data_IF_467761793816
#
_entry.id   IF_467761793816
#
_cell.length_a   1.000
_cell.length_b   1.000
_cell.length_c   1.000
_cell.angle_alpha   90.00
_cell.angle_beta   90.00
_cell.angle_gamma   90.00
#
_symmetry.space_group_name_H-M   'P 1'
#
loop_
_entity.id
_entity.type
_entity.pdbx_description
1 polymer ?
#
# COMPACT_ATOMS: atom_id res chain seq x y z
N UNK A 1 -27.27 24.04 -14.75
CA UNK A 1 -26.24 22.90 -14.75
C UNK A 1 -26.93 22.24 -13.59
N UNK A 2 -27.35 20.99 -13.19
CA UNK A 2 -27.57 20.48 -12.00
C UNK A 2 -26.47 20.20 -11.53
N UNK A 3 -26.61 20.00 -10.11
CA UNK A 3 -25.91 19.79 -8.60
C UNK A 3 -25.43 18.11 -9.02
N UNK A 4 -25.81 17.48 -9.64
CA UNK A 4 -25.46 16.07 -10.29
C UNK A 4 -24.05 15.83 -10.90
N UNK A 5 -24.17 17.32 -11.98
CA UNK A 5 -22.77 17.27 -13.03
C UNK A 5 -22.25 17.88 -12.29
N UNK A 6 -22.07 18.87 -11.13
CA UNK A 6 -20.77 18.71 -10.83
C UNK A 6 -20.31 18.00 -10.02
N UNK A 7 -20.84 17.14 -9.19
CA UNK A 7 -19.89 16.21 -8.46
C UNK A 7 -19.47 14.76 -9.19
N UNK A 8 -20.17 14.69 -10.64
CA UNK A 8 -19.14 13.85 -11.20
C UNK A 8 -17.57 14.71 -12.26
N UNK A 9 -18.22 16.06 -12.65
CA UNK A 9 -16.94 16.87 -12.31
C UNK A 9 -15.37 16.51 -11.13
N UNK A 10 -16.10 16.47 -10.19
CA UNK A 10 -15.19 16.87 -8.99
C UNK A 10 -14.40 15.53 -8.49
N UNK A 11 -14.81 14.49 -8.87
CA UNK A 11 -14.30 13.06 -9.14
C UNK A 11 -13.73 12.79 -10.15
N UNK A 12 -12.75 13.39 -10.85
CA UNK A 12 -12.07 13.64 -11.84
C UNK A 12 -10.51 14.20 -11.44
N UNK A 13 -10.69 14.84 -10.21
CA UNK A 13 -9.25 15.53 -9.68
C UNK A 13 -8.21 14.84 -9.10
N UNK A 14 -8.84 13.56 -8.68
CA UNK A 14 -8.49 13.03 -7.60
C UNK A 14 -7.52 11.47 -8.75
N UNK A 15 -6.23 11.29 -9.02
CA UNK A 15 -5.66 10.34 -9.59
C UNK A 15 -6.39 8.89 -8.92
N UNK A 16 -6.93 8.17 -9.42
CA UNK A 16 -7.74 6.81 -9.03
C UNK A 16 -6.50 5.74 -9.12
N UNK A 17 -6.49 4.95 -7.92
CA UNK A 17 -5.29 3.94 -8.02
C UNK A 17 -5.05 2.79 -8.61
N UNK A 18 -5.93 2.77 -9.82
CA UNK A 18 -5.45 2.42 -11.34
C UNK A 18 -5.01 0.77 -11.17
N UNK A 19 -5.26 0.52 -9.83
CA UNK A 19 -4.89 -1.01 -9.85
C UNK A 19 -5.91 -1.48 -9.57
N UNK A 20 -5.81 -3.11 -9.50
CA UNK A 20 -7.52 -3.67 -9.65
C UNK A 20 -7.52 -4.53 -8.20
N UNK A 21 -8.32 -4.05 -7.45
CA UNK A 21 -8.24 -4.41 -5.83
C UNK A 21 -9.72 -5.46 -5.67
N UNK A 22 -9.21 -6.65 -5.28
CA UNK A 22 -10.28 -7.94 -5.39
C UNK A 22 -10.66 -8.44 -3.83
N UNK A 23 -10.77 -6.91 -2.81
CA UNK A 23 -11.63 -7.44 -1.84
C UNK A 23 -13.16 -6.86 -2.16
N UNK A 24 -13.52 -6.01 -0.93
CA UNK A 24 -14.94 -5.71 -0.72
C UNK A 24 -15.13 -4.35 -1.19
N UNK A 25 -16.54 -4.03 -1.29
CA UNK A 25 -17.02 -2.78 -1.90
C UNK A 25 -16.83 -2.80 -3.20
N UNK A 26 -16.55 -3.20 -3.99
CA UNK A 26 -15.70 -3.21 -5.70
C UNK A 26 -16.59 -2.06 -6.03
N UNK A 27 -18.08 -1.54 -5.92
CA UNK A 27 -18.29 -0.53 -6.81
C UNK A 27 -17.97 0.70 -5.97
N UNK A 28 -16.92 1.13 -5.05
CA UNK A 28 -16.53 2.22 -4.83
C UNK A 28 -14.69 2.25 -5.24
N UNK A 29 -14.41 1.00 -5.62
CA UNK A 29 -12.88 1.05 -6.22
C UNK A 29 -12.02 2.10 -7.09
N UNK A 30 -13.22 2.64 -8.11
CA UNK A 30 -12.69 4.30 -9.13
C UNK A 30 -12.61 5.23 -8.25
N UNK A 31 -13.13 5.44 -7.15
CA UNK A 31 -13.57 6.54 -6.27
C UNK A 31 -12.42 6.98 -5.49
N UNK A 32 -11.00 5.59 -4.86
CA UNK A 32 -10.28 5.68 -4.01
C UNK A 32 -8.90 6.02 -4.64
N UNK A 33 -8.45 6.88 -3.79
CA UNK A 33 -6.98 7.22 -3.78
C UNK A 33 -6.59 7.01 -2.83
N UNK A 34 -4.96 6.28 -2.98
CA UNK A 34 -3.72 6.66 -1.63
C UNK A 34 -3.47 8.08 -1.83
N UNK A 35 -3.07 8.49 -0.64
CA UNK A 35 -2.18 9.71 -0.20
C UNK A 35 -1.05 9.45 0.09
N UNK A 36 0.63 9.40 -0.20
CA UNK A 36 1.67 9.67 0.28
C UNK A 36 1.70 10.57 1.71
N UNK A 37 1.66 9.53 2.88
CA UNK A 37 1.77 10.19 4.19
C UNK A 37 3.38 11.24 4.02
N UNK A 38 2.66 12.30 4.64
CA UNK A 38 3.61 14.03 4.60
C UNK A 38 4.84 13.74 5.08
N UNK A 39 4.72 12.35 5.93
CA UNK A 39 6.19 11.95 7.06
C UNK A 39 6.71 11.38 6.17
N UNK A 40 6.81 10.89 4.83
CA UNK A 40 7.66 10.24 4.90
C UNK A 40 8.71 10.52 4.04
N UNK A 41 9.87 10.80 4.13
CA UNK A 41 11.02 11.05 3.39
C UNK A 41 11.92 10.41 2.39
N UNK A 42 12.24 10.89 1.56
CA UNK A 42 12.52 10.67 0.33
C UNK A 42 14.45 9.96 0.98
N UNK A 43 15.09 10.43 2.06
CA UNK A 43 15.72 9.14 2.43
C UNK A 43 16.18 8.57 2.35
N UNK A 44 14.70 7.99 2.59
CA UNK A 44 14.16 6.55 3.81
C UNK A 44 13.49 5.45 2.55
N UNK A 45 12.96 6.80 1.05
CA UNK A 45 12.52 5.58 0.55
C UNK A 45 13.12 4.47 -0.76
N UNK A 46 12.15 3.41 -0.85
CA UNK A 46 12.90 2.46 -1.81
C UNK A 46 10.98 1.84 -2.42
N UNK A 47 11.57 1.65 -4.02
CA UNK A 47 10.98 0.98 -4.62
C UNK A 47 10.57 -0.24 -4.92
N UNK A 48 9.65 -0.81 -5.39
CA UNK A 48 9.81 -2.52 -5.52
C UNK A 48 8.55 -2.36 -6.82
N UNK A 49 9.32 -3.29 -7.88
CA UNK A 49 8.03 -3.20 -9.46
C UNK A 49 7.95 -4.58 -9.41
N UNK A 50 6.31 -5.04 -9.53
CA UNK A 50 6.12 -6.11 -9.44
C UNK A 50 5.83 -6.93 -10.92
N UNK A 51 6.22 -7.06 -11.82
CA UNK A 51 6.09 -7.09 -12.87
C UNK A 51 4.86 -7.66 -13.35
N UNK A 52 4.43 -9.01 -12.73
CA UNK A 52 3.19 -9.72 -12.92
C UNK A 52 1.99 -8.85 -12.85
N UNK A 53 2.02 -8.25 -11.43
CA UNK A 53 1.15 -7.38 -10.52
C UNK A 53 0.77 -6.84 -11.72
N UNK A 54 2.10 -5.73 -12.54
CA UNK A 54 2.11 -4.34 -13.03
C UNK A 54 1.56 -3.24 -12.65
N UNK A 55 2.65 -3.75 -11.14
CA UNK A 55 2.36 -2.43 -10.09
C UNK A 55 4.11 -1.92 -9.95
N UNK A 56 4.12 -0.82 -8.87
CA UNK A 56 5.13 0.34 -8.84
C UNK A 56 4.45 0.47 -7.35
N UNK A 57 5.14 -0.02 -6.05
CA UNK A 57 4.81 0.28 -4.92
C UNK A 57 6.41 1.01 -4.38
N UNK A 58 5.73 2.33 -3.49
CA UNK A 58 6.24 3.37 -2.91
C UNK A 58 6.77 2.98 -1.67
N UNK A 59 7.67 2.18 -1.11
CA UNK A 59 8.10 1.86 0.52
C UNK A 59 8.73 3.39 1.47
N UNK A 60 8.55 3.38 2.30
CA UNK A 60 9.26 4.38 3.36
C UNK A 60 9.60 3.27 4.37
N UNK A 61 10.90 3.25 4.45
CA UNK A 61 11.44 2.04 4.91
C UNK A 61 10.28 0.34 4.46
N UNK A 62 9.86 -0.28 5.50
CA UNK A 62 9.67 -1.54 5.27
C UNK A 62 8.53 -1.28 5.22
N UNK A 63 7.89 -0.18 5.06
CA UNK A 63 6.15 0.86 5.08
C UNK A 63 5.95 0.74 3.83
N UNK A 64 4.61 -0.03 2.71
CA UNK A 64 4.23 0.39 1.54
C UNK A 64 3.18 1.83 1.91
N UNK A 65 3.25 2.61 1.24
CA UNK A 65 2.95 4.17 1.35
C UNK A 65 2.40 4.64 0.34
N UNK A 66 2.58 3.67 -0.51
CA UNK A 66 1.79 3.91 -2.11
C UNK A 66 1.85 2.97 -3.34
N UNK A 67 1.23 2.91 -4.39
CA UNK A 67 1.16 1.82 -4.92
C UNK A 67 0.51 2.48 -7.14
N UNK A 68 1.18 2.09 -7.95
CA UNK A 68 0.79 3.07 -9.08
C UNK A 68 0.77 1.72 -10.54
N UNK A 69 0.06 1.64 -10.93
CA UNK A 69 -0.34 0.74 -12.13
C UNK A 69 0.98 1.05 -13.18
N UNK A 70 1.57 -0.31 -13.51
CA UNK A 70 2.83 0.27 -14.71
C UNK A 70 2.78 -0.41 -15.86
N UNK A 71 3.28 -0.04 -16.96
CA UNK A 71 3.62 -0.65 -17.98
C UNK A 71 5.42 -0.80 -18.56
N UNK A 72 5.11 -2.11 -19.47
CA UNK A 72 6.58 -2.71 -19.17
C UNK A 72 7.05 -2.62 -20.82
N UNK A 73 8.49 -3.06 -20.78
CA UNK A 73 8.70 -3.80 -22.35
C UNK A 73 8.09 -4.51 -23.36
N UNK A 74 7.98 -4.13 -24.56
CA UNK A 74 6.57 -5.40 -25.19
C UNK A 74 7.06 -6.86 -25.42
N UNK A 75 7.91 -7.34 -24.48
CA UNK A 75 7.64 -8.53 -23.77
C UNK A 75 8.07 -8.17 -22.35
N UNK A 76 7.17 -8.94 -21.67
CA UNK A 76 7.53 -8.20 -20.02
C UNK A 76 8.10 -9.67 -19.56
N UNK A 77 7.73 -10.46 -19.96
CA UNK A 77 7.88 -12.18 -19.04
C UNK A 77 9.62 -12.18 -18.91
N UNK A 78 10.36 -12.39 -17.72
CA UNK A 78 11.41 -13.02 -16.94
C UNK A 78 12.31 -11.51 -17.44
N UNK A 79 13.63 -12.15 -16.71
CA UNK A 79 14.70 -11.21 -17.09
C UNK A 79 15.43 -11.12 -17.82
N UNK A 80 15.85 -9.28 -18.63
CA UNK A 80 16.42 -8.74 -19.69
C UNK A 80 17.55 -9.40 -19.96
N UNK A 81 17.36 -10.39 -20.62
CA UNK A 81 18.99 -10.90 -21.56
C UNK A 81 20.40 -10.08 -22.51
N UNK A 82 19.37 -9.35 -23.61
CA UNK A 82 20.49 -9.01 -24.28
C UNK A 82 19.60 -7.48 -25.12
N UNK A 83 20.40 -6.16 -25.58
CA UNK A 83 19.87 -5.35 -26.21
C UNK A 83 18.47 -5.81 -26.98
N UNK A 84 17.64 -5.12 -27.28
CA UNK A 84 16.48 -5.43 -28.15
C UNK A 84 15.45 -6.61 -27.90
N UNK A 85 15.80 -7.56 -26.79
CA UNK A 85 14.79 -8.27 -26.24
C UNK A 85 13.18 -8.07 -25.61
N UNK A 86 13.28 -6.46 -25.67
CA UNK A 86 12.06 -5.99 -25.28
C UNK A 86 11.66 -6.22 -23.68
N UNK A 87 12.35 -6.43 -22.83
CA UNK A 87 12.55 -7.51 -21.29
C UNK A 87 12.83 -6.47 -20.85
N UNK A 88 11.32 -5.67 -19.47
CA UNK A 88 12.24 -5.56 -18.56
C UNK A 88 13.48 -6.20 -17.57
N UNK A 89 14.12 -5.35 -17.08
CA UNK A 89 15.43 -6.29 -15.95
C UNK A 89 14.31 -6.45 -14.81
N UNK A 90 14.65 -8.21 -14.46
CA UNK A 90 14.77 -8.22 -12.95
C UNK A 90 16.01 -8.39 -12.00
N UNK A 91 16.06 -8.09 -10.76
CA UNK A 91 17.04 -7.70 -9.53
C UNK A 91 17.15 -6.28 -9.13
N UNK A 92 18.27 -6.14 -8.34
CA UNK A 92 18.18 -4.69 -7.52
C UNK A 92 19.05 -3.79 -8.43
N UNK A 93 18.67 -2.38 -8.30
CA UNK A 93 19.02 -1.37 -9.44
C UNK A 93 18.97 -0.41 -8.15
N UNK A 94 19.64 0.80 -8.96
CA UNK A 94 19.43 2.50 -8.02
C UNK A 94 18.82 3.79 -8.90
N UNK A 95 18.65 4.55 -9.00
CA UNK A 95 18.13 5.74 -9.45
C UNK A 95 19.51 6.43 -9.36
N UNK A 96 20.41 6.61 -10.68
CA UNK A 96 21.45 7.15 -10.99
C UNK A 96 21.45 8.64 -11.85
N UNK A 97 20.14 8.98 -12.15
CA UNK A 97 19.78 10.63 -12.94
C UNK A 97 18.11 10.52 -12.61
N UNK A 98 17.72 11.64 -12.56
CA UNK A 98 16.30 12.10 -12.47
C UNK A 98 16.27 13.72 -13.12
N UNK A 99 15.62 13.25 -14.06
CA UNK A 99 15.09 14.37 -15.48
C UNK A 99 13.50 15.04 -15.47
N UNK A 100 13.27 16.03 -15.43
CA UNK A 100 12.09 16.89 -15.72
C UNK A 100 11.88 17.65 -16.97
N UNK A 101 12.80 17.90 -17.39
CA UNK A 101 12.87 18.81 -18.50
C UNK A 101 13.62 18.52 -19.89
N UNK A 102 13.48 18.49 -21.21
CA UNK A 102 14.30 18.58 -22.45
C UNK A 102 14.13 16.85 -22.51
N UNK A 103 13.37 16.01 -22.02
CA UNK A 103 12.83 14.90 -22.77
C UNK A 103 12.47 14.42 -24.22
N UNK A 104 12.76 13.58 -24.44
CA UNK A 104 12.29 13.13 -25.68
C UNK A 104 10.84 12.92 -25.24
N UNK A 105 10.04 12.42 -26.17
CA UNK A 105 8.54 12.59 -26.08
C UNK A 105 8.05 11.43 -25.46
N UNK A 106 8.46 10.08 -25.58
CA UNK A 106 8.66 9.21 -24.84
C UNK A 106 8.25 8.71 -23.52
N UNK A 107 9.14 9.60 -23.32
CA UNK A 107 9.14 10.02 -21.85
C UNK A 107 8.79 10.39 -20.87
N UNK A 108 7.50 11.12 -21.50
CA UNK A 108 6.30 12.15 -20.95
C UNK A 108 7.21 13.13 -20.12
N UNK A 109 6.36 13.25 -18.69
CA UNK A 109 6.80 14.89 -17.89
C UNK A 109 7.76 14.08 -17.49
N UNK A 110 8.45 13.16 -16.83
CA UNK A 110 9.83 12.54 -16.17
C UNK A 110 10.25 11.46 -15.84
N UNK A 111 11.92 11.38 -16.11
CA UNK A 111 12.59 9.87 -16.68
C UNK A 111 13.70 9.92 -15.24
N UNK A 112 13.49 8.68 -15.16
CA UNK A 112 14.20 7.96 -13.54
C UNK A 112 15.20 7.08 -14.55
N UNK A 113 16.86 6.94 -14.29
CA UNK A 113 17.73 6.20 -15.16
C UNK A 113 17.85 5.10 -14.31
N UNK A 114 17.42 3.89 -14.24
CA UNK A 114 18.34 2.82 -13.65
C UNK A 114 19.81 2.70 -13.83
N UNK A 115 20.40 2.41 -12.66
CA UNK A 115 21.95 1.59 -12.79
C UNK A 115 22.03 0.49 -13.65
N UNK A 116 21.27 -0.15 -14.55
CA UNK A 116 21.15 -1.11 -15.36
C UNK A 116 22.00 -0.77 -15.97
N UNK A 117 22.77 -1.86 -16.89
CA UNK A 117 23.09 -3.38 -15.90
C UNK A 117 24.12 -3.15 -14.51
N UNK A 118 23.70 -3.70 -13.71
CA UNK A 118 24.12 -3.86 -12.59
C UNK A 118 25.45 -4.82 -12.59
N UNK A 119 25.81 -5.34 -11.59
CA UNK A 119 27.23 -6.46 -11.25
C UNK A 119 26.69 -7.62 -11.66
N UNK A 120 25.41 -8.13 -11.25
CA UNK A 120 24.86 -9.62 -11.42
C UNK A 120 24.80 -9.64 -13.13
N UNK A 121 24.41 -8.45 -13.41
CA UNK A 121 23.78 -8.27 -15.23
C UNK A 121 25.37 -8.50 -15.70
N UNK A 122 26.61 -7.46 -15.45
CA UNK A 122 27.73 -7.64 -16.18
C UNK A 122 28.33 -8.89 -15.81
N UNK A 123 27.93 -9.62 -14.43
CA UNK A 123 28.62 -11.49 -14.38
C UNK A 123 28.22 -12.39 -15.88
N UNK A 124 26.27 -11.96 -15.77
CA UNK A 124 25.74 -13.00 -16.54
C UNK A 124 26.32 -12.77 -18.17
N UNK A 125 26.58 -11.58 -18.58
CA UNK A 125 26.87 -10.73 -19.86
C UNK A 125 28.19 -11.23 -20.46
N UNK A 126 29.16 -11.13 -19.38
CA UNK A 126 30.31 -12.35 -19.29
C UNK A 126 30.44 -13.38 -19.79
N UNK A 127 29.83 -14.15 -18.58
CA UNK A 127 29.76 -15.96 -18.89
C UNK A 127 28.54 -16.66 -20.27
N UNK A 128 28.11 -15.54 -20.92
CA UNK A 128 27.46 -15.71 -22.07
C UNK A 128 28.46 -14.99 -22.98
N UNK A 129 29.40 -14.01 -23.26
CA UNK A 129 30.57 -13.97 -24.26
C UNK A 129 28.93 -12.32 -25.01
N UNK A 130 28.84 -12.09 -24.11
CA UNK A 130 27.57 -10.51 -24.47
C UNK A 130 28.79 -9.04 -24.32
N UNK A 131 29.60 -9.24 -23.53
CA UNK A 131 30.14 -8.28 -23.12
C UNK A 131 31.95 -8.62 -22.63
N UNK A 132 32.89 -8.07 -22.99
CA UNK A 132 34.31 -8.80 -22.39
C UNK A 132 34.36 -8.11 -21.05
N UNK A 133 35.49 -8.85 -20.66
CA UNK A 133 35.97 -9.11 -19.33
C UNK A 133 36.39 -7.46 -18.60
N UNK A 134 37.36 -6.93 -19.57
CA UNK A 134 36.99 -5.08 -19.42
C UNK A 134 35.63 -4.51 -18.94
N UNK A 135 34.80 -4.94 -20.00
CA UNK A 135 33.42 -4.04 -19.67
C UNK A 135 32.54 -4.47 -18.44
N UNK A 136 32.82 -5.76 -18.11
CA UNK A 136 32.61 -6.44 -16.76
C UNK A 136 32.96 -5.46 -15.42
N UNK A 137 34.42 -5.34 -15.97
CA UNK A 137 34.90 -5.07 -14.94
C UNK A 137 34.59 -3.22 -14.23
N UNK A 138 34.41 -2.43 -15.72
CA UNK A 138 33.70 -0.99 -15.41
C UNK A 138 32.47 -1.15 -14.86
N UNK A 139 32.01 -2.05 -15.18
CA UNK A 139 30.11 -1.60 -15.37
C UNK A 139 30.07 -1.81 -13.12
N UNK A 140 30.57 -2.95 -12.57
CA UNK A 140 31.07 -3.40 -11.37
C UNK A 140 31.78 -1.92 -10.64
N UNK A 141 32.51 -1.51 -11.19
CA UNK A 141 33.62 -0.35 -10.74
C UNK A 141 32.38 1.22 -10.61
N UNK A 142 31.99 1.02 -11.67
CA UNK A 142 30.48 1.76 -12.20
C UNK A 142 29.83 1.91 -10.90
N UNK A 143 29.29 0.76 -10.63
CA UNK A 143 28.36 0.55 -9.64
C UNK A 143 28.57 1.26 -8.46
N UNK A 144 29.91 0.60 -7.90
CA UNK A 144 30.36 0.24 -6.50
C UNK A 144 30.40 1.86 -6.18
N UNK A 145 30.53 3.01 -7.17
CA UNK A 145 31.43 4.12 -7.27
C UNK A 145 29.80 4.98 -7.52
N UNK A 146 28.42 4.41 -7.23
CA UNK A 146 27.30 5.47 -7.35
C UNK A 146 27.28 6.06 -9.08
N UNK A 147 28.10 5.40 -10.13
CA UNK A 147 28.13 6.33 -11.52
C UNK A 147 27.53 5.72 -12.17
N UNK A 148 26.85 6.03 -13.14
CA UNK A 148 25.94 5.64 -14.34
C UNK A 148 26.79 4.80 -14.85
N UNK A 149 26.29 3.03 -14.61
CA UNK A 149 27.54 1.86 -15.53
C UNK A 149 27.43 2.05 -17.10
N UNK A 150 28.34 1.54 -17.74
CA UNK A 150 28.53 1.33 -19.18
C UNK A 150 26.97 1.05 -20.11
N UNK A 151 26.61 1.93 -20.78
CA UNK A 151 25.15 2.48 -21.18
C UNK A 151 25.61 2.14 -23.39
N UNK A 152 26.51 1.55 -23.76
CA UNK A 152 26.63 0.57 -24.99
C UNK A 152 27.14 -0.66 -25.22
N UNK A 153 26.51 -1.32 -24.34
CA UNK A 153 27.04 -3.12 -24.69
C UNK A 153 26.07 -3.93 -25.12
N UNK A 154 26.21 -5.03 -25.58
CA UNK A 154 24.90 -5.64 -25.80
C UNK A 154 23.87 -6.31 -24.97
N UNK A 155 24.60 -6.37 -23.68
CA UNK A 155 23.63 -6.13 -22.22
C UNK A 155 22.17 -5.01 -22.48
N UNK A 156 22.40 -3.99 -23.70
CA UNK A 156 21.43 -3.14 -23.67
C UNK A 156 21.86 -1.55 -22.51
N UNK A 157 20.62 -0.40 -22.67
CA UNK A 157 20.92 0.49 -21.78
C UNK A 157 19.95 1.47 -21.80
N UNK A 158 20.14 2.47 -20.89
CA UNK A 158 18.73 3.34 -20.74
C UNK A 158 17.43 2.37 -20.28
N UNK A 159 17.91 1.65 -19.30
CA UNK A 159 16.31 1.34 -18.60
C UNK A 159 15.89 2.49 -17.74
N UNK A 160 14.85 2.73 -17.92
CA UNK A 160 14.41 4.14 -17.26
C UNK A 160 12.65 3.93 -16.14
N UNK A 161 12.42 4.46 -15.31
CA UNK A 161 11.08 4.20 -14.83
C UNK A 161 11.13 6.01 -15.85
N UNK A 162 9.83 5.71 -16.37
CA UNK A 162 9.27 7.14 -16.74
C UNK A 162 7.74 7.47 -17.27
N UNK A 163 7.60 8.48 -17.38
CA UNK A 163 6.02 8.66 -17.82
C UNK A 163 5.20 8.70 -19.19
N UNK A 164 4.39 8.86 -19.55
CA UNK A 164 3.80 8.14 -21.04
C UNK A 164 2.80 7.55 -21.25
N UNK A 165 2.51 6.61 -20.27
CA UNK A 165 1.62 5.93 -20.00
C UNK A 165 1.61 4.18 -19.89
N UNK A 166 0.22 3.73 -19.53
CA UNK A 166 0.23 2.33 -19.12
C UNK A 166 -1.01 1.72 -20.12
N UNK A 167 -1.40 2.16 -21.40
CA UNK A 167 -2.21 1.40 -21.82
C UNK A 167 -1.95 0.17 -22.44
N UNK A 168 -0.55 -0.21 -22.07
CA UNK A 168 -0.17 -1.16 -22.69
C UNK A 168 1.68 -2.00 -22.81
N UNK A 169 2.12 -2.96 -23.15
CA UNK A 169 3.83 -3.01 -22.65
C UNK A 169 4.00 -2.26 -23.98
N UNK A 170 4.50 -1.26 -24.02
CA UNK A 170 5.06 -0.68 -25.25
C UNK A 170 6.57 0.24 -25.39
N UNK A 171 7.30 -0.17 -24.22
CA UNK A 171 8.79 0.06 -24.16
C UNK A 171 9.79 -0.44 -24.99
N UNK A 172 10.92 -0.16 -24.79
CA UNK A 172 12.04 -1.20 -25.24
C UNK A 172 12.19 -2.17 -24.07
N UNK A 173 11.93 -1.63 -23.11
CA UNK A 173 12.35 -2.22 -21.42
C UNK A 173 12.23 -1.37 -20.40
N UNK A 174 11.97 -0.16 -20.27
CA UNK A 174 11.75 0.64 -19.12
C UNK A 174 10.43 0.11 -18.83
N UNK A 175 10.06 0.84 -17.55
CA UNK A 175 8.72 0.93 -16.77
C UNK A 175 8.06 2.17 -17.12
N UNK A 176 7.35 2.25 -17.69
CA UNK A 176 6.13 3.37 -17.72
C UNK A 176 4.73 3.65 -17.08
N UNK A 177 4.36 4.57 -16.65
CA UNK A 177 3.53 5.50 -15.75
C UNK A 177 2.89 6.03 -16.15
N UNK A 178 1.86 6.90 -15.59
CA UNK A 178 1.13 7.83 -15.99
C UNK A 178 1.65 9.07 -15.82
N UNK A 179 1.63 9.82 -16.16
CA UNK A 179 2.77 11.37 -15.84
C UNK A 179 2.19 12.06 -14.65
N UNK A 180 1.19 11.95 -14.59
CA UNK A 180 0.97 12.63 -13.11
C UNK A 180 1.62 11.22 -11.81
N UNK A 181 1.38 9.99 -12.17
CA UNK A 181 1.85 9.20 -11.30
C UNK A 181 3.60 9.42 -10.73
N UNK A 182 4.11 9.66 -12.06
CA UNK A 182 5.36 9.43 -12.23
C UNK A 182 6.39 11.02 -11.74
N UNK A 183 5.09 12.15 -12.13
CA UNK A 183 5.79 13.58 -11.24
C UNK A 183 5.73 13.21 -9.73
N UNK A 184 4.35 12.71 -9.38
CA UNK A 184 3.91 12.20 -7.39
C UNK A 184 4.96 11.89 -6.88
N UNK A 185 5.74 10.58 -7.87
CA UNK A 185 6.53 9.78 -7.29
C UNK A 185 8.24 10.46 -7.22
N UNK A 186 8.16 11.29 -8.50
CA UNK A 186 9.86 12.23 -8.18
C UNK A 186 9.18 12.89 -7.46
N UNK A 187 8.75 13.43 -6.75
CA UNK A 187 8.59 13.99 -5.32
C UNK A 187 9.29 13.52 -4.34
N UNK A 188 9.09 12.44 -4.47
CA UNK A 188 9.45 11.23 -3.21
C UNK A 188 10.45 10.33 -2.92
N UNK A 189 11.64 10.69 -4.02
CA UNK A 189 12.39 9.71 -4.42
C UNK A 189 14.03 10.41 -4.49
N UNK A 190 15.44 10.29 -4.46
CA UNK A 190 16.16 11.21 -4.82
C UNK A 190 17.21 10.03 -6.08
N UNK A 191 18.63 10.32 -6.64
CA UNK A 191 19.37 9.71 -6.56
C UNK A 191 19.80 9.07 -5.52
N UNK A 192 20.01 7.70 -6.30
CA UNK A 192 20.67 6.56 -4.88
C UNK A 192 19.17 5.99 -4.54
N UNK A 193 18.11 6.05 -4.90
CA UNK A 193 16.94 5.63 -4.38
C UNK A 193 17.28 4.23 -4.54
N UNK A 194 16.81 3.20 -3.84
CA UNK A 194 17.00 1.69 -4.20
C UNK A 194 15.85 1.14 -5.15
N UNK A 195 15.81 0.27 -5.87
CA UNK A 195 14.81 -0.64 -7.04
C UNK A 195 15.03 -1.71 -6.95
N UNK A 196 13.91 -2.23 -6.91
CA UNK A 196 13.60 -4.06 -6.91
C UNK A 196 12.74 -3.86 -7.92
N UNK A 197 13.31 -5.15 -8.78
CA UNK A 197 12.36 -5.30 -9.69
C UNK A 197 12.19 -6.64 -9.81
N UNK A 198 11.10 -7.42 -9.96
CA UNK A 198 10.41 -8.54 -9.64
C UNK A 198 9.16 -9.19 -10.29
N UNK A 199 9.51 -10.66 -10.64
CA UNK A 199 8.82 -11.23 -11.34
C UNK A 199 7.14 -11.01 -10.88
N UNK A 200 7.25 -11.97 -9.95
CA UNK A 200 5.89 -12.10 -8.86
C UNK A 200 6.37 -12.10 -7.79
N UNK A 201 6.51 -10.86 -7.05
CA UNK A 201 6.66 -10.92 -5.35
C UNK A 201 6.62 -9.95 -4.99
N UNK A 202 5.05 -9.50 -4.11
CA UNK A 202 4.74 -8.53 -3.20
C UNK A 202 4.73 -8.66 -1.72
N UNK A 203 5.26 -8.00 -0.83
CA UNK A 203 5.61 -8.70 0.51
C UNK A 203 4.13 -8.57 1.02
N UNK A 204 3.72 -9.16 1.69
CA UNK A 204 2.55 -9.01 2.84
C UNK A 204 1.47 -8.69 1.80
N UNK A 205 1.25 -9.29 0.91
CA UNK A 205 -0.07 -9.75 0.01
C UNK A 205 -0.93 -11.09 -0.05
N UNK A 206 -2.18 -10.84 0.64
CA UNK A 206 -2.47 -12.27 1.40
C UNK A 206 -3.77 -12.86 0.56
N UNK A 207 -4.50 -11.92 -0.54
CA UNK A 207 -5.11 -12.27 -1.35
C UNK A 207 -4.86 -12.05 -2.83
N UNK A 208 -3.77 -11.94 -3.15
CA UNK A 208 -2.89 -12.00 -4.26
C UNK A 208 -3.16 -11.06 -5.22
N UNK A 209 -3.58 -10.25 -5.39
CA UNK A 209 -4.32 -9.36 -6.04
C UNK A 209 -2.99 -8.01 -6.32
N UNK A 210 -1.84 -8.37 -5.64
CA UNK A 210 -0.94 -7.20 -6.01
C UNK A 210 -0.48 -5.90 -4.51
N UNK A 211 -1.58 -5.87 -4.49
CA UNK A 211 -1.27 -4.97 -3.42
C UNK A 211 -1.12 -5.14 -2.09
N UNK A 212 0.18 -4.28 -1.49
CA UNK A 212 0.49 -5.38 -0.18
C UNK A 212 -0.72 -4.78 1.16
N UNK A 213 -0.96 -5.77 1.77
CA UNK A 213 -2.07 -5.56 2.70
C UNK A 213 -2.31 -4.37 3.69
N UNK A 214 -1.54 -3.95 4.07
CA UNK A 214 -1.54 -2.25 4.65
C UNK A 214 -1.90 -1.23 3.78
N UNK A 215 -1.99 -1.21 2.09
CA UNK A 215 -2.65 -0.41 1.51
C UNK A 215 -3.88 -0.99 1.54
N UNK A 216 -3.91 -2.10 1.02
CA UNK A 216 -5.26 -2.95 0.62
C UNK A 216 -6.51 -2.71 1.72
N UNK A 217 -5.77 -3.00 3.23
CA UNK A 217 -6.61 -2.11 4.46
C UNK A 217 -6.86 -0.58 4.05
N UNK A 218 -6.08 0.04 3.70
CA UNK A 218 -6.70 1.57 3.66
C UNK A 218 -7.40 2.00 2.82
N UNK A 219 -7.20 1.02 1.77
CA UNK A 219 -8.54 1.06 0.59
C UNK A 219 -9.64 0.96 1.23
N UNK A 220 -9.53 -0.49 1.59
CA UNK A 220 -10.50 -0.88 2.00
C UNK A 220 -11.45 -0.17 3.14
N UNK A 221 -10.66 0.92 3.95
CA UNK A 221 -11.16 1.61 4.77
C UNK A 221 -11.59 3.29 4.20
N UNK A 222 -10.97 3.09 2.92
CA UNK A 222 -11.32 4.40 2.41
C UNK A 222 -12.53 4.15 1.47
N UNK A 223 -13.04 3.15 1.01
CA UNK A 223 -14.41 2.21 0.70
C UNK A 223 -16.01 2.97 1.55
N UNK A 224 -15.18 2.20 2.83
CA UNK A 224 -16.13 2.02 3.50
C UNK A 224 -16.62 3.50 4.07
N UNK A 225 -15.80 4.75 4.52
CA UNK A 225 -16.16 5.93 4.35
C UNK A 225 -17.10 5.98 3.29
N UNK A 226 -16.66 5.70 1.48
CA UNK A 226 -17.52 6.04 0.38
C UNK A 226 -19.11 5.49 0.83
N UNK A 227 -19.08 4.32 1.63
CA UNK A 227 -20.60 3.34 2.23
C UNK A 227 -21.19 4.27 2.85
N UNK A 228 -20.17 5.34 3.62
CA UNK A 228 -21.08 5.72 4.91
C UNK A 228 -21.99 4.94 6.03
N UNK A 229 -21.95 3.44 5.92
CA UNK A 229 -22.93 2.51 7.28
C UNK A 229 -22.98 3.76 8.29
N UNK A 230 -24.65 3.86 8.49
CA UNK A 230 -24.90 4.06 9.39
C UNK A 230 -24.61 3.40 11.23
N UNK A 231 -24.34 4.57 12.14
CA UNK A 231 -23.80 3.80 13.14
C UNK A 231 -25.42 3.74 13.49
N UNK A 232 -25.29 2.65 14.37
CA UNK A 232 -26.63 1.62 15.30
C UNK A 232 -26.15 0.48 15.30
N UNK A 233 -26.51 0.17 16.70
CA UNK A 233 -26.10 -1.21 17.56
C UNK A 233 -26.80 -2.22 16.71
N UNK A 234 -26.30 -3.29 15.55
CA UNK A 234 -27.02 -4.06 14.65
C UNK A 234 -27.88 -5.19 15.86
N UNK A 235 -28.79 -5.30 16.18
CA UNK A 235 -29.17 -6.30 16.82
C UNK A 235 -28.59 -7.71 16.90
N UNK A 236 -28.94 -8.61 17.96
CA UNK A 236 -28.13 -9.79 17.48
C UNK A 236 -28.81 -10.31 16.31
N UNK A 237 -27.64 -10.74 15.12
CA UNK A 237 -28.24 -11.21 13.66
C UNK A 237 -27.50 -12.60 13.36
N UNK A 238 -28.06 -13.69 13.39
CA UNK A 238 -27.14 -14.71 12.98
C UNK A 238 -26.39 -14.39 11.04
N UNK A 239 -24.85 -14.56 11.06
CA UNK A 239 -24.36 -14.37 10.12
C UNK A 239 -23.80 -15.90 9.52
N UNK A 240 -23.60 -15.61 7.92
CA UNK A 240 -22.76 -17.00 7.33
C UNK A 240 -21.22 -17.02 8.26
N UNK A 241 -20.85 -17.83 8.47
CA UNK A 241 -19.39 -18.62 8.65
C UNK A 241 -18.51 -19.79 7.99
N UNK A 242 -17.39 -19.52 7.21
CA UNK A 242 -17.09 -18.29 7.54
C UNK A 242 -17.25 -16.75 6.44
N UNK A 243 -16.64 -15.68 6.96
CA UNK A 243 -16.51 -14.56 5.76
C UNK A 243 -17.66 -14.19 6.04
N UNK A 244 -18.75 -14.07 7.49
CA UNK A 244 -20.29 -13.94 7.58
C UNK A 244 -20.09 -12.42 7.83
N UNK A 245 -20.73 -11.03 6.95
CA UNK A 245 -20.78 -10.14 7.04
C UNK A 245 -22.63 -9.14 8.21
N UNK A 246 -22.50 -8.39 8.62
CA UNK A 246 -23.74 -7.29 8.50
C UNK A 246 -24.14 -6.63 7.31
N UNK A 247 -25.57 -6.15 7.62
CA UNK A 247 -25.69 -5.35 6.24
C UNK A 247 -25.20 -4.36 5.78
N UNK A 248 -24.39 -3.87 4.68
CA UNK A 248 -23.30 -3.13 4.16
C UNK A 248 -24.03 -1.67 4.69
N UNK A 249 -24.89 -1.36 5.03
CA UNK A 249 -25.18 -0.18 5.22
C UNK A 249 -25.16 0.23 6.82
N UNK A 250 -25.32 -0.51 7.70
CA UNK A 250 -25.22 -0.86 8.87
C UNK A 250 -24.06 -1.02 9.61
N UNK A 251 -23.35 -1.07 10.77
CA UNK A 251 -22.42 -1.40 11.96
C UNK A 251 -22.37 -0.50 12.63
N UNK A 252 -21.13 -1.19 13.47
CA UNK A 252 -20.36 -0.05 14.10
C UNK A 252 -18.69 -0.31 14.40
N UNK A 253 -18.18 0.54 15.31
CA UNK A 253 -16.81 0.20 14.88
C UNK A 253 -15.68 -0.56 14.84
N UNK A 254 -16.35 -1.94 14.90
CA UNK A 254 -15.32 -3.21 14.85
C UNK A 254 -15.48 -3.61 13.29
N UNK A 255 -16.97 -3.50 13.03
CA UNK A 255 -17.41 -3.61 11.65
C UNK A 255 -16.39 -2.81 10.53
N UNK A 256 -15.82 -1.93 10.56
CA UNK A 256 -15.18 -1.12 10.16
C UNK A 256 -13.80 -1.87 9.95
N UNK A 257 -13.16 -2.28 11.10
CA UNK A 257 -11.89 -2.53 10.91
C UNK A 257 -12.03 -4.31 10.41
N UNK A 258 -12.62 -5.09 10.81
CA UNK A 258 -13.62 -6.26 10.01
C UNK A 258 -13.32 -6.18 8.30
N UNK A 259 -14.39 -5.22 7.81
CA UNK A 259 -14.77 -4.92 6.37
C UNK A 259 -12.94 -4.65 6.06
N UNK A 260 -12.25 -3.67 6.57
CA UNK A 260 -10.73 -3.05 6.02
C UNK A 260 -10.16 -4.27 5.91
N UNK A 261 -9.95 -5.18 7.04
CA UNK A 261 -8.76 -6.69 6.78
C UNK A 261 -9.90 -7.19 5.93
N UNK A 262 -10.98 -7.96 5.66
CA UNK A 262 -11.52 -8.19 4.80
C UNK A 262 -11.06 -7.89 2.92
N UNK A 263 -11.02 -6.75 2.66
CA UNK A 263 -10.39 -6.15 1.40
C UNK A 263 -8.68 -6.80 1.01
N UNK A 264 -8.39 -6.83 2.39
CA UNK A 264 -6.99 -7.80 2.20
C UNK A 264 -7.15 -8.93 2.39
N UNK A 265 -7.96 -9.82 1.81
CA UNK A 265 -8.26 -11.43 2.22
C UNK A 265 -8.23 -11.90 3.60
N UNK A 266 -8.34 -11.27 5.06
CA UNK A 266 -8.32 -11.06 6.13
C UNK A 266 -10.03 -11.61 6.65
N UNK A 267 -10.11 -13.02 7.01
CA UNK A 267 -11.19 -13.17 7.72
C UNK A 267 -11.16 -13.28 9.20
N UNK A 268 -11.45 -12.10 10.04
CA UNK A 268 -11.27 -11.45 11.45
C UNK A 268 -12.28 -13.04 12.19
N UNK A 269 -13.79 -13.07 11.51
CA UNK A 269 -14.52 -13.86 12.45
C UNK A 269 -14.22 -15.54 12.57
N UNK A 270 -13.32 -16.15 11.74
CA UNK A 270 -12.68 -17.13 11.18
C UNK A 270 -11.19 -17.19 12.41
N UNK A 271 -10.58 -16.29 12.01
CA UNK A 271 -9.37 -15.70 13.04
C UNK A 271 -9.46 -16.03 14.57
N UNK A 272 -10.56 -15.02 14.81
CA UNK A 272 -10.58 -14.96 16.22
C UNK A 272 -11.26 -15.84 16.51
N UNK A 273 -12.34 -16.79 16.04
CA UNK A 273 -13.25 -17.60 16.58
C UNK A 273 -12.28 -18.97 16.82
N UNK A 274 -11.30 -19.17 15.88
CA UNK A 274 -10.04 -20.31 16.39
C UNK A 274 -9.51 -19.58 17.55
N UNK A 275 -9.03 -18.33 17.32
CA UNK A 275 -8.17 -17.55 18.70
C UNK A 275 -8.81 -17.80 20.15
N UNK A 276 -10.43 -17.83 20.32
CA UNK A 276 -10.65 -18.57 21.31
C UNK A 276 -10.93 -19.71 21.88
N UNK A 277 -11.29 -20.83 20.34
CA UNK A 277 -11.32 -21.99 20.87
C UNK A 277 -10.09 -22.36 21.51
N UNK A 278 -8.74 -22.06 21.00
CA UNK A 278 -7.56 -22.48 21.07
C UNK A 278 -6.95 -21.92 22.76
N UNK A 279 -7.53 -20.68 23.35
CA UNK A 279 -7.07 -19.81 24.45
C UNK A 279 -8.14 -19.58 25.19
N UNK A 280 -9.23 -20.09 25.50
CA UNK A 280 -10.27 -19.78 26.70
C UNK A 280 -10.26 -19.05 27.57
N UNK A 281 -9.02 -19.51 28.14
CA UNK A 281 -8.84 -18.49 29.56
C UNK A 281 -8.13 -17.48 29.23
N UNK A 282 -8.09 -16.74 28.09
CA UNK A 282 -7.69 -15.08 27.88
C UNK A 282 -9.49 -14.56 27.48
N UNK A 283 -10.27 -15.32 27.60
CA UNK A 283 -11.00 -15.10 27.28
C UNK A 283 -12.39 -15.54 28.21
N UNK A 284 -12.81 -14.46 29.41
CA UNK A 284 -12.99 -15.34 30.61
C UNK A 284 -14.16 -15.22 30.63
N UNK A 285 -14.39 -14.04 30.08
CA UNK A 285 -16.48 -13.76 29.87
C UNK A 285 -16.84 -14.19 28.75
N UNK A 286 -16.00 -15.35 27.67
CA UNK A 286 -17.02 -15.63 26.25
C UNK A 286 -17.27 -17.30 26.99
N UNK A 287 -18.69 -17.90 27.33
CA UNK A 287 -18.86 -18.87 27.77
C UNK A 287 -18.71 -19.84 26.94
N UNK A 288 -19.05 -19.65 25.19
CA UNK A 288 -18.79 -20.87 24.27
C UNK A 288 -18.79 -19.38 23.16
N UNK A 289 -17.66 -19.83 22.27
CA UNK A 289 -17.47 -18.92 20.84
C UNK A 289 -18.09 -18.91 19.98
N UNK A 290 -19.02 -17.66 19.69
CA UNK A 290 -19.95 -17.17 18.61
C UNK A 290 -19.43 -16.26 17.77
N UNK A 291 -19.32 -17.01 16.58
CA UNK A 291 -19.19 -16.64 15.30
C UNK A 291 -20.13 -15.50 14.67
N UNK A 292 -21.11 -14.79 15.28
CA UNK A 292 -22.23 -13.89 15.13
C UNK A 292 -21.48 -12.70 15.89
N UNK A 293 -21.02 -12.51 16.78
CA UNK A 293 -20.47 -11.26 17.82
C UNK A 293 -19.50 -11.30 18.23
N UNK A 294 -18.69 -12.53 18.26
CA UNK A 294 -17.00 -12.26 19.25
C UNK A 294 -16.47 -11.42 18.52
N UNK A 295 -16.32 -11.33 17.02
CA UNK A 295 -15.43 -10.42 16.35
C UNK A 295 -16.26 -8.93 16.24
N UNK A 296 -16.74 -8.67 16.68
CA UNK A 296 -17.44 -7.18 16.54
C UNK A 296 -17.38 -6.75 18.23
N UNK A 297 -16.99 -7.32 19.02
CA UNK A 297 -16.60 -6.73 20.38
C UNK A 297 -15.13 -6.23 20.17
N UNK A 298 -14.67 -4.74 20.51
CA UNK A 298 -13.36 -4.36 21.37
C UNK A 298 -12.45 -5.40 22.01
N UNK A 299 -13.43 -5.71 23.35
CA UNK A 299 -12.68 -6.14 24.11
C UNK A 299 -12.05 -7.77 24.13
N UNK A 300 -13.04 -8.33 22.35
CA UNK A 300 -12.53 -9.83 21.81
C UNK A 300 -10.87 -9.42 21.14
N UNK A 301 -11.32 -8.26 20.30
CA UNK A 301 -10.42 -7.80 19.43
C UNK A 301 -9.36 -7.81 19.86
N UNK A 302 -8.75 -6.67 21.40
CA UNK A 302 -7.50 -6.25 21.61
C UNK A 302 -7.18 -7.17 21.92
N UNK A 303 -7.37 -8.90 22.58
CA UNK A 303 -6.50 -9.79 23.14
C UNK A 303 -6.31 -10.54 21.82
N UNK A 304 -6.84 -10.68 20.85
CA UNK A 304 -6.20 -11.45 19.69
C UNK A 304 -5.22 -10.69 18.98
N UNK A 305 -5.49 -9.39 18.83
CA UNK A 305 -4.34 -8.42 18.44
C UNK A 305 -3.13 -8.13 19.59
N UNK A 306 -3.38 -8.31 20.25
CA UNK A 306 -1.98 -8.00 20.96
C UNK A 306 -1.14 -9.85 21.00
N UNK A 307 -1.82 -10.80 20.83
CA UNK A 307 -1.85 -12.16 20.47
C UNK A 307 -0.95 -12.38 19.05
N UNK A 308 -0.91 -11.43 18.06
CA UNK A 308 -0.89 -11.92 16.92
C UNK A 308 0.11 -10.49 16.33
N UNK A 309 0.26 -9.26 16.90
CA UNK A 309 0.75 -8.31 16.31
C UNK A 309 1.82 -7.28 17.64
N UNK A 310 3.21 -7.13 16.57
CA UNK A 310 4.40 -6.55 17.69
C UNK A 310 2.89 -4.72 17.75
N UNK A 311 3.11 -4.74 19.07
CA UNK A 311 2.64 -2.94 19.46
C UNK A 311 3.64 -2.19 19.20
N UNK A 312 3.06 -1.12 18.83
CA UNK A 312 4.17 -0.49 18.24
C UNK A 312 4.12 1.13 19.29
N UNK A 313 2.85 1.15 19.72
CA UNK A 313 2.70 2.81 20.66
C UNK A 313 1.67 1.85 21.57
N UNK A 314 2.02 2.73 22.75
CA UNK A 314 0.72 2.91 23.85
C UNK A 314 0.32 4.81 24.10
N UNK A 315 -0.18 4.73 23.56
CA UNK A 315 -0.52 6.50 23.48
C UNK A 315 0.28 7.00 21.83
N UNK A 316 -0.69 8.05 21.79
CA UNK A 316 -0.05 8.78 20.29
C UNK A 316 -0.12 10.55 21.36
N UNK A 317 1.11 11.43 21.05
CA UNK A 317 1.45 12.90 21.04
C UNK A 317 2.19 13.16 20.09
N UNK A 318 2.85 14.15 20.87
CA UNK A 318 3.54 15.05 19.46
C UNK A 318 4.77 14.50 18.91
N UNK A 319 5.82 13.72 19.88
CA UNK A 319 6.78 12.91 19.83
C UNK A 319 7.10 12.00 18.81
N UNK A 320 5.75 10.60 18.95
CA UNK A 320 5.61 9.69 18.20
C UNK A 320 4.46 9.09 17.31
N UNK A 321 3.84 10.61 16.78
CA UNK A 321 2.46 10.62 15.97
C UNK A 321 3.56 10.51 14.67
N UNK A 322 4.72 10.19 14.09
CA UNK A 322 5.71 10.08 13.16
C UNK A 322 5.38 8.29 12.91
N UNK A 323 5.22 7.86 13.60
CA UNK A 323 5.04 6.25 13.54
C UNK A 323 3.86 5.78 12.85
N UNK A 324 2.94 6.42 13.02
CA UNK A 324 1.60 6.43 12.43
C UNK A 324 1.85 5.93 10.91
N UNK A 325 1.14 4.60 10.26
CA UNK A 325 1.16 5.11 8.63
C UNK A 325 -0.29 4.69 8.26
N UNK A 326 -0.86 5.52 7.47
CA UNK A 326 -2.39 4.85 6.83
C UNK A 326 -2.54 3.60 6.95
N UNK A 327 -4.00 2.92 7.01
CA UNK A 327 -3.76 1.27 7.03
C UNK A 327 -3.54 0.57 8.40
N UNK A 328 -2.96 1.43 9.58
CA UNK A 328 -2.08 0.93 11.12
C UNK A 328 -3.90 1.11 11.74
N UNK A 329 -3.83 0.17 12.71
CA UNK A 329 -5.52 -0.34 13.78
C UNK A 329 -4.93 0.27 14.97
N UNK A 330 -5.77 1.45 15.50
CA UNK A 330 -5.76 2.16 16.99
C UNK A 330 -6.59 1.79 17.53
N UNK A 331 -6.95 1.13 19.05
CA UNK A 331 -7.91 0.81 19.86
C UNK A 331 -7.69 2.39 20.63
N UNK A 332 -8.90 2.83 21.66
CA UNK A 332 -9.09 3.79 21.72
C UNK A 332 -10.00 3.77 22.92
N UNK A 333 -9.73 4.47 24.20
CA UNK A 333 -10.53 4.60 25.24
C UNK A 333 -11.27 6.16 25.35
N UNK A 334 -12.56 5.66 25.12
CA UNK A 334 -13.81 6.57 25.24
C UNK A 334 -14.51 6.71 26.21
N UNK A 335 -14.47 5.78 27.21
CA UNK A 335 -15.85 5.07 28.23
C UNK A 335 -15.01 6.19 29.46
N UNK A 336 -15.58 6.30 30.65
CA UNK A 336 -15.29 6.89 31.64
C UNK A 336 -14.47 5.94 32.36
N UNK A 337 -14.54 4.09 32.51
CA UNK A 337 -14.02 3.25 32.74
C UNK A 337 -12.84 2.91 32.03
N UNK A 338 -11.66 3.44 32.24
CA UNK A 338 -10.46 3.26 31.38
C UNK A 338 -10.34 1.65 30.74
N UNK A 339 -10.25 1.51 29.50
CA UNK A 339 -9.68 0.59 28.60
C UNK A 339 -10.20 0.70 27.43
N UNK A 340 -9.36 -0.22 26.42
CA UNK A 340 -10.16 -0.04 24.65
C UNK A 340 -11.96 -0.45 24.86
N UNK A 341 -12.33 0.30 24.56
CA UNK A 341 -13.50 0.54 24.36
C UNK A 341 -14.01 0.76 22.57
N UNK A 342 -12.98 1.37 22.05
CA UNK A 342 -13.48 1.96 20.44
C UNK A 342 -12.36 1.64 19.64
N UNK A 343 -12.51 1.35 18.39
CA UNK A 343 -10.96 0.84 17.39
C UNK A 343 -11.44 1.55 16.18
N UNK A 344 -10.34 1.67 15.09
CA UNK A 344 -10.72 2.36 13.98
C UNK A 344 -9.21 1.86 13.16
N UNK A 345 -9.11 2.82 12.08
CA UNK A 345 -7.97 3.09 11.43
C UNK A 345 -7.06 4.08 11.09
N UNK A 346 -5.64 4.60 10.87
CA UNK A 346 -5.27 5.84 10.51
C UNK A 346 -5.78 5.91 9.14
N UNK A 347 -5.94 7.11 8.76
CA UNK A 347 -6.39 7.72 7.24
C UNK A 347 -5.30 8.29 6.88
N UNK A 348 -5.05 8.04 5.41
CA UNK A 348 -3.89 9.10 4.77
C UNK A 348 -4.73 10.50 4.56
N UNK A 349 -5.55 10.78 5.45
CA UNK A 349 -6.47 12.46 5.28
C UNK A 349 -5.69 13.08 6.74
N UNK A 350 -5.24 14.43 6.64
CA UNK A 350 -4.98 14.85 8.03
C UNK A 350 -5.99 15.86 8.51
N UNK A 351 -6.37 15.99 9.94
CA UNK A 351 -6.99 17.49 10.51
C UNK A 351 -6.30 18.38 10.23
N UNK A 352 -6.86 19.59 10.67
CA UNK A 352 -6.57 20.49 10.92
C UNK A 352 -4.99 20.72 11.59
N UNK A 353 -5.15 20.27 12.92
CA UNK A 353 -3.92 20.07 13.94
C UNK A 353 -2.83 19.15 12.93
N UNK A 354 -2.79 18.74 11.56
CA UNK A 354 -1.83 18.01 11.35
C UNK A 354 -1.86 16.63 11.82
N UNK A 355 -2.48 15.74 12.65
CA UNK A 355 -2.51 14.20 13.11
C UNK A 355 -3.44 13.98 11.90
N UNK A 356 -3.35 12.62 11.83
CA UNK A 356 -3.91 11.87 10.73
C UNK A 356 -5.28 11.54 10.94
N UNK A 357 -6.45 11.20 10.30
CA UNK A 357 -7.79 11.49 10.93
C UNK A 357 -7.33 9.62 11.20
N UNK A 358 -8.78 9.64 11.89
CA UNK A 358 -9.04 7.96 12.13
C UNK A 358 -10.56 7.74 11.46
N UNK A 359 -10.80 6.81 10.63
CA UNK A 359 -11.44 6.23 10.20
C UNK A 359 -12.02 4.88 10.90
N UNK A 360 -13.80 5.32 11.26
CA UNK A 360 -14.15 4.83 12.12
C UNK A 360 -15.57 4.96 11.83
N UNK A 361 -16.51 4.24 13.04
CA UNK A 361 -18.18 4.30 12.49
C UNK A 361 -18.36 4.87 13.95
N UNK A 362 -19.04 5.96 14.39
CA UNK A 362 -19.18 6.20 16.21
C UNK A 362 -20.53 6.82 16.30
N UNK A 363 -20.67 7.32 17.33
CA UNK A 363 -22.24 7.41 17.57
C UNK A 363 -22.14 9.44 17.27
N UNK A 364 -21.13 9.89 17.28
CA UNK A 364 -20.62 11.17 16.82
C UNK A 364 -20.74 11.32 15.25
N UNK A 365 -21.40 11.88 14.31
CA UNK A 365 -21.45 11.55 13.10
C UNK A 365 -22.62 10.58 12.35
N UNK A 366 -22.68 9.76 13.31
CA UNK A 366 -24.05 8.83 13.10
C UNK A 366 -23.09 7.91 11.97
N UNK A 367 -22.52 8.14 11.29
CA UNK A 367 -21.88 7.38 9.63
C UNK A 367 -20.55 6.41 9.73
N UNK A 368 -20.12 5.73 9.28
CA UNK A 368 -19.33 5.47 8.90
C UNK A 368 -17.83 6.43 8.43
N UNK A 369 -16.70 7.00 8.70
CA UNK A 369 -16.34 8.54 8.41
C UNK A 369 -14.79 8.55 9.11
N UNK A 370 -14.32 9.37 8.26
CA UNK A 370 -12.67 9.83 8.85
C UNK A 370 -13.02 11.19 9.81
N UNK A 371 -12.51 10.94 11.31
CA UNK A 371 -12.35 11.70 12.37
C UNK A 371 -11.31 12.30 13.14
N UNK A 372 -11.55 13.84 13.35
CA UNK A 372 -10.05 13.88 14.58
C UNK A 372 -10.12 13.08 15.49
N UNK A 373 -9.22 12.34 15.83
CA UNK A 373 -9.54 11.63 17.00
C UNK A 373 -8.02 11.68 18.02
N UNK A 374 -6.77 11.41 17.59
CA UNK A 374 -5.71 11.04 18.02
C UNK A 374 -5.53 11.94 19.15
N UNK A 375 -5.63 13.65 18.77
CA UNK A 375 -5.67 15.06 20.18
C UNK A 375 -6.44 14.46 21.21
N UNK A 376 -7.78 14.27 20.94
CA UNK A 376 -8.78 14.22 21.89
C UNK A 376 -9.04 12.64 22.99
N UNK A 377 -8.92 11.65 22.03
CA UNK A 377 -9.25 10.58 22.81
C UNK A 377 -7.64 9.49 22.75
N UNK A 378 -7.55 9.16 23.92
CA UNK A 378 -6.34 8.30 24.26
C UNK A 378 -6.22 6.98 23.64
N UNK A 379 -5.19 7.15 22.71
CA UNK A 379 -4.39 6.14 22.06
C UNK A 379 -3.94 4.54 23.32
N UNK A 380 -4.73 3.29 23.12
CA UNK A 380 -4.75 2.65 24.16
C UNK A 380 -3.19 2.06 23.53
N UNK A 381 -3.53 1.68 21.88
CA UNK A 381 -2.98 0.54 21.67
C UNK A 381 -2.90 0.98 19.85
N UNK A 382 -1.78 0.54 19.20
CA UNK A 382 -1.24 0.84 18.04
C UNK A 382 -0.81 -0.06 17.33
N UNK A 383 -1.58 -0.93 16.26
CA UNK A 383 -0.67 -1.95 15.44
C UNK A 383 -0.72 -1.38 14.23
N UNK A 384 0.41 -2.74 13.28
CA UNK A 384 0.23 -2.29 12.17
C UNK A 384 0.41 -4.20 11.45
N UNK A 385 -0.60 -4.14 10.28
CA UNK A 385 -0.31 -5.82 9.78
C UNK A 385 0.39 -5.49 8.40
N UNK A 386 0.65 -6.68 8.39
CA UNK A 386 2.33 -7.15 7.44
C UNK A 386 2.25 -7.94 6.94
#
# INVERSE_FOLDING_TARGET
MSITTLILALTQLLPQIGVRDRGVFQEYAPRVAIRIPANVSNETTSIVVNKKKRVLILYSGDVPVKIYPVAFGFNPRGHKKKQGDGRTPEGSYTIVEMRAKNLPSKYGARSLLLSYPNARDAQRGLARGLISRRQAETIRAQIAAGKIPLQNTKLGSSIRIHGGGVQGDWTLGCVAMRDADVIELYRHIRVGTRVRIVSDSTRGDRDGDGIPDQLDILIGANKLVLNAALYGGTPYIRIPFPMGDVPKKRGVCTDVVIRALRNAGYDLQSILNRHIRANRRLYPWVKRPDPNIDQRRVKNLIVLFKAKYALINRGINAKNRHTLYPGDIVFMDTLPKSGPDHIGIVSDRRGPNGYPLVINNWTTGYRTSAMELLPQIPITHHFRIR
#
